data_IF_075080587371
#
_entry.id   IF_075080587371
#
_cell.length_a   1.000
_cell.length_b   1.000
_cell.length_c   1.000
_cell.angle_alpha   90.00
_cell.angle_beta   90.00
_cell.angle_gamma   90.00
#
_symmetry.space_group_name_H-M   'P 1'
#
loop_
_entity.id
_entity.type
_entity.pdbx_description
1 polymer ?
#
# COMPACT_ATOMS: atom_id res chain seq x y z
N UNK A 1 -4.96 -26.69 7.10
CA UNK A 1 -4.45 -25.20 6.87
C UNK A 1 -4.53 -24.71 6.29
N UNK A 2 -5.28 -23.50 5.58
CA UNK A 2 -5.39 -22.36 4.48
C UNK A 2 -3.59 -22.15 3.62
N UNK A 3 -3.74 -21.39 2.62
CA UNK A 3 -2.60 -21.15 2.03
C UNK A 3 -2.05 -19.88 2.32
N UNK A 4 -3.50 -18.70 3.18
CA UNK A 4 -3.12 -17.74 3.42
C UNK A 4 -2.62 -17.89 5.27
N UNK A 5 -3.10 -19.13 6.02
CA UNK A 5 -1.85 -19.42 6.94
C UNK A 5 -0.87 -19.54 7.17
N UNK A 6 0.02 -20.70 5.77
CA UNK A 6 1.01 -20.57 6.08
C UNK A 6 2.13 -19.34 5.76
N UNK A 7 0.94 -18.76 4.83
CA UNK A 7 2.03 -17.02 4.55
C UNK A 7 2.00 -16.41 5.99
N UNK A 8 1.21 -16.28 6.70
CA UNK A 8 1.18 -15.58 7.92
C UNK A 8 2.53 -16.50 8.90
N UNK A 9 2.92 -17.76 8.49
CA UNK A 9 3.99 -17.97 9.46
C UNK A 9 5.07 -17.43 9.41
N UNK A 10 5.27 -17.17 8.00
CA UNK A 10 6.44 -16.21 7.35
C UNK A 10 6.84 -14.96 7.96
N UNK A 11 7.69 -14.78 8.44
CA UNK A 11 8.52 -12.94 9.35
C UNK A 11 8.30 -12.10 8.19
N UNK A 12 8.70 -12.69 6.38
CA UNK A 12 8.56 -11.66 5.09
C UNK A 12 7.62 -12.69 4.31
N UNK A 13 7.49 -11.73 3.40
CA UNK A 13 6.89 -12.59 2.26
C UNK A 13 8.05 -12.60 1.11
N UNK A 14 8.95 -11.99 1.17
CA UNK A 14 10.11 -12.16 0.30
C UNK A 14 10.42 -13.93 -0.48
N UNK A 15 10.51 -14.10 0.25
CA UNK A 15 11.15 -15.96 -0.04
C UNK A 15 9.70 -16.25 -0.91
N UNK A 16 8.82 -15.93 -0.29
CA UNK A 16 7.35 -16.59 -1.70
C UNK A 16 6.96 -15.73 -2.50
N UNK A 17 7.41 -14.53 -2.32
CA UNK A 17 6.86 -13.74 -3.29
C UNK A 17 7.80 -12.59 -4.41
N UNK A 18 9.23 -13.22 -3.70
CA UNK A 18 10.30 -12.05 -4.35
C UNK A 18 10.62 -11.74 -5.26
N UNK A 19 10.34 -12.60 -6.66
CA UNK A 19 9.86 -13.06 -7.95
C UNK A 19 8.75 -12.62 -8.91
N UNK A 20 8.84 -12.38 -10.00
CA UNK A 20 7.44 -12.62 -10.87
C UNK A 20 7.47 -14.07 -10.84
N UNK A 21 8.30 -15.07 -10.77
CA UNK A 21 7.70 -16.46 -11.38
C UNK A 21 7.07 -16.78 -10.04
N UNK A 22 8.04 -16.47 -8.58
CA UNK A 22 7.11 -17.03 -7.53
C UNK A 22 6.05 -16.52 -7.20
N UNK A 23 5.36 -15.41 -7.34
CA UNK A 23 4.54 -14.42 -7.40
C UNK A 23 3.16 -15.40 -8.47
N UNK A 24 3.69 -15.66 -9.27
CA UNK A 24 2.85 -16.28 -10.26
C UNK A 24 2.97 -17.78 -10.26
N UNK A 25 3.26 -18.34 -9.49
CA UNK A 25 3.37 -19.54 -8.81
C UNK A 25 2.40 -19.82 -7.58
N UNK A 26 2.71 -18.83 -6.54
CA UNK A 26 1.47 -18.42 -5.40
C UNK A 26 0.72 -18.21 -5.79
N UNK A 27 0.13 -17.12 -6.58
CA UNK A 27 -1.03 -16.84 -7.46
C UNK A 27 -1.79 -18.42 -8.19
N UNK A 28 -0.62 -18.99 -8.79
CA UNK A 28 -1.75 -20.23 -9.36
C UNK A 28 -2.45 -21.55 -8.06
N UNK A 29 -1.81 -20.91 -6.99
CA UNK A 29 -1.57 -21.78 -5.71
C UNK A 29 -3.58 -21.19 -4.61
N UNK A 30 -3.83 -20.31 -4.95
CA UNK A 30 -4.50 -19.56 -4.36
C UNK A 30 -6.16 -20.55 -4.71
N UNK A 31 -7.00 -20.78 -4.08
CA UNK A 31 -8.32 -20.94 -4.42
C UNK A 31 -9.24 -20.05 -5.46
N UNK A 32 -9.76 -19.98 -6.47
CA UNK A 32 -10.73 -18.70 -7.18
C UNK A 32 -11.66 -18.87 -6.34
N UNK A 33 -12.08 -17.86 -5.96
CA UNK A 33 -13.59 -17.15 -5.02
C UNK A 33 -14.15 -15.85 -5.97
N UNK A 34 -15.43 -16.21 -5.94
CA UNK A 34 -16.38 -14.43 -6.50
C UNK A 34 -16.24 -14.22 -4.88
N UNK A 35 -16.65 -14.63 -3.75
CA UNK A 35 -17.49 -13.91 -2.65
C UNK A 35 -16.84 -12.71 -2.24
N UNK A 36 -17.18 -11.91 -1.69
CA UNK A 36 -16.62 -10.20 -1.85
C UNK A 36 -17.27 -10.34 0.20
N UNK A 37 -15.99 -10.27 1.03
CA UNK A 37 -16.32 -9.75 2.39
C UNK A 37 -16.23 -7.79 1.83
N UNK A 38 -17.50 -7.70 2.25
CA UNK A 38 -17.56 -5.94 2.20
C UNK A 38 -17.57 -5.29 3.85
N UNK A 39 -16.87 -4.35 4.01
CA UNK A 39 -17.02 -3.23 4.97
C UNK A 39 -17.12 -2.17 4.95
N UNK A 40 -18.54 -1.52 5.49
CA UNK A 40 -19.35 -0.66 5.08
C UNK A 40 -18.71 0.83 5.58
N UNK A 41 -17.14 0.91 5.77
CA UNK A 41 -16.71 1.81 6.54
C UNK A 41 -15.37 1.75 6.52
N UNK A 42 -14.83 2.27 7.33
CA UNK A 42 -13.10 1.81 7.64
C UNK A 42 -12.96 0.42 7.94
N UNK A 43 -11.51 0.13 8.09
CA UNK A 43 -11.16 -1.26 8.04
C UNK A 43 -10.26 -0.88 9.18
N UNK A 44 -10.17 -1.26 10.60
CA UNK A 44 -8.57 -1.01 11.18
C UNK A 44 -8.22 -2.22 11.78
N UNK A 45 -7.02 -2.65 11.72
CA UNK A 45 -5.99 -3.37 12.34
C UNK A 45 -5.20 -2.78 13.42
N UNK A 46 -5.48 -3.59 14.75
CA UNK A 46 -4.71 -2.71 15.84
C UNK A 46 -3.40 -3.48 15.89
N UNK A 47 -2.59 -2.96 16.42
CA UNK A 47 -0.94 -3.67 16.71
C UNK A 47 -1.05 -4.80 16.90
N UNK A 48 -0.27 -5.49 16.33
CA UNK A 48 -0.42 -6.86 16.59
C UNK A 48 -1.11 -7.46 15.93
N UNK A 49 -2.85 -7.18 14.79
CA UNK A 49 -3.93 -7.89 14.57
C UNK A 49 -3.37 -8.88 13.57
N UNK A 50 -3.70 -10.09 13.39
CA UNK A 50 -3.85 -10.43 12.23
C UNK A 50 -5.43 -10.96 11.20
N UNK A 51 -5.31 -10.56 10.30
CA UNK A 51 -6.58 -10.85 9.58
C UNK A 51 -6.78 -11.41 8.30
N UNK A 52 -7.18 -12.91 8.02
CA UNK A 52 -7.33 -13.37 7.15
C UNK A 52 -8.54 -13.27 6.10
N UNK A 53 -8.46 -12.86 5.28
CA UNK A 53 -9.83 -13.10 4.36
C UNK A 53 -9.81 -14.37 3.18
N UNK A 54 -10.47 -15.30 3.42
CA UNK A 54 -10.07 -16.33 2.30
C UNK A 54 -11.29 -15.71 1.21
N UNK A 55 -11.91 -14.84 1.16
CA UNK A 55 -12.99 -14.30 -0.29
C UNK A 55 -12.13 -13.60 -1.40
N UNK A 56 -12.28 -14.55 -2.11
CA UNK A 56 -11.52 -13.72 -3.39
C UNK A 56 -11.73 -11.95 -3.45
N UNK A 57 -12.63 -11.27 -2.49
CA UNK A 57 -12.71 -9.59 -2.79
C UNK A 57 -12.62 -9.52 -1.27
N UNK A 58 -12.51 -8.09 -0.63
CA UNK A 58 -11.99 -7.27 0.65
C UNK A 58 -12.21 -6.10 -0.20
N UNK A 59 -13.81 -5.53 -0.20
CA UNK A 59 -14.39 -4.11 0.02
C UNK A 59 -14.29 -3.86 0.94
N UNK A 60 -13.66 -1.98 1.27
CA UNK A 60 -13.89 -1.38 2.51
C UNK A 60 -13.98 -0.29 1.43
N UNK A 61 -15.20 -0.21 2.54
CA UNK A 61 -15.79 1.57 1.63
C UNK A 61 -15.30 3.20 2.51
N UNK A 62 -14.43 3.30 3.17
CA UNK A 62 -13.75 3.91 4.01
C UNK A 62 -12.15 3.75 3.49
N UNK A 63 -11.69 3.40 4.97
CA UNK A 63 -10.12 3.75 4.82
C UNK A 63 -9.88 2.29 5.40
N UNK A 64 -8.69 1.75 4.92
CA UNK A 64 -7.97 0.74 5.49
C UNK A 64 -6.85 0.98 6.45
N UNK A 65 -6.74 0.96 7.49
CA UNK A 65 -6.08 1.54 8.74
C UNK A 65 -5.35 0.49 8.74
N UNK A 66 -3.72 0.49 9.26
CA UNK A 66 -3.00 -0.71 9.52
C UNK A 66 -2.51 0.19 11.24
N UNK A 67 -2.23 -0.58 12.33
CA UNK A 67 -0.75 0.44 13.27
C UNK A 67 0.08 -1.37 13.21
N UNK A 68 0.85 -0.67 13.73
CA UNK A 68 2.58 -1.58 14.09
C UNK A 68 2.28 -3.08 13.93
N UNK A 69 2.82 -3.92 13.50
CA UNK A 69 2.70 -5.35 13.29
C UNK A 69 1.49 -6.18 12.68
N UNK A 70 0.82 -5.26 12.64
CA UNK A 70 -0.70 -6.03 11.79
C UNK A 70 -0.80 -6.51 10.37
N UNK A 71 -0.87 -7.42 10.13
CA UNK A 71 -1.30 -8.13 9.16
C UNK A 71 -2.28 -8.59 8.57
N UNK A 72 -2.64 -8.09 7.63
CA UNK A 72 -3.77 -8.50 6.57
C UNK A 72 -3.08 -9.29 5.13
N UNK A 73 -4.11 -10.57 5.39
CA UNK A 73 -4.06 -11.23 3.70
C UNK A 73 -4.80 -11.70 3.28
N UNK A 74 -5.42 -11.10 1.74
CA UNK A 74 -6.40 -11.87 1.21
C UNK A 74 -6.40 -12.52 0.14
N UNK A 75 -6.85 -13.34 0.30
CA UNK A 75 -7.25 -14.64 -1.27
C UNK A 75 -6.94 -13.63 -2.65
N UNK A 76 -8.02 -12.83 -2.59
CA UNK A 76 -8.44 -11.79 -3.96
C UNK A 76 -7.84 -10.62 -3.79
N UNK A 77 -8.42 -9.90 -4.64
CA UNK A 77 -8.44 -8.34 -4.50
C UNK A 77 -9.05 -7.45 -3.03
N UNK A 78 -8.40 -6.76 -3.07
CA UNK A 78 -8.51 -5.82 -1.92
C UNK A 78 -8.50 -4.25 -2.69
N UNK A 79 -9.65 -3.67 -2.42
CA UNK A 79 -10.86 -3.06 -2.84
C UNK A 79 -10.85 -1.56 -2.12
N UNK A 80 -10.08 -0.61 -1.82
CA UNK A 80 -10.54 0.71 -0.79
C UNK A 80 -10.60 1.92 -1.59
N UNK A 81 -12.53 2.20 -1.01
CA UNK A 81 -12.77 3.14 -1.59
C UNK A 81 -11.83 4.86 -1.77
N UNK A 82 -11.35 5.18 -0.27
CA UNK A 82 -10.51 6.05 0.69
C UNK A 82 -9.08 5.28 0.08
N UNK A 83 -8.15 6.08 1.67
CA UNK A 83 -7.13 5.72 1.99
C UNK A 83 -6.43 4.38 2.28
N UNK A 84 -5.29 3.41 1.74
CA UNK A 84 -4.63 2.68 2.53
C UNK A 84 -3.67 3.51 3.75
N UNK A 85 -3.78 3.67 4.80
CA UNK A 85 -2.37 3.87 5.72
C UNK A 85 -2.14 3.35 6.89
N UNK A 86 -0.91 2.55 6.58
CA UNK A 86 -0.18 2.40 7.76
C UNK A 86 0.50 3.35 9.04
N UNK A 87 -0.54 3.29 10.20
CA UNK A 87 -0.32 5.02 10.98
C UNK A 87 0.86 4.44 11.64
N UNK A 88 1.89 3.55 11.77
CA UNK A 88 2.85 2.88 12.59
C UNK A 88 4.26 2.83 12.16
N UNK A 89 5.85 2.88 12.14
CA UNK A 89 6.66 2.74 11.73
C UNK A 89 7.60 1.50 11.96
N UNK A 90 6.83 0.59 12.57
CA UNK A 90 7.79 -0.70 12.43
C UNK A 90 7.27 -1.37 11.37
N UNK A 91 6.91 -2.71 11.61
CA UNK A 91 6.41 -3.63 10.26
C UNK A 91 5.14 -3.64 10.16
N UNK A 92 4.12 -3.92 9.33
CA UNK A 92 3.03 -3.86 9.29
C UNK A 92 2.91 -5.03 7.57
N UNK A 93 2.10 -6.24 7.24
CA UNK A 93 2.13 -6.54 6.36
C UNK A 93 0.66 -6.31 5.57
N UNK A 94 0.47 -6.14 4.32
CA UNK A 94 -0.61 -5.81 3.47
C UNK A 94 -0.43 -6.95 2.25
N UNK A 95 -0.79 -8.27 2.08
CA UNK A 95 -1.02 -8.90 0.89
C UNK A 95 -2.46 -9.03 0.25
N UNK A 96 -2.90 -9.00 -1.00
CA UNK A 96 -3.69 -9.36 -1.83
C UNK A 96 -3.33 -10.55 -2.92
N UNK A 97 -4.05 -11.41 -2.96
CA UNK A 97 -3.66 -12.27 -4.14
C UNK A 97 -3.73 -11.80 -5.30
N UNK A 98 -4.08 -11.55 -5.24
CA UNK A 98 -4.90 -10.48 -6.81
C UNK A 98 -4.37 -9.14 -6.37
N UNK A 99 -5.40 -8.11 -7.11
CA UNK A 99 -5.33 -6.65 -6.73
C UNK A 99 -5.26 -5.28 -5.82
N UNK A 100 -4.17 -4.67 -5.64
CA UNK A 100 -4.61 -3.93 -4.52
C UNK A 100 -5.12 -2.09 -5.71
N UNK A 101 -6.12 -1.74 -5.61
CA UNK A 101 -7.00 -0.33 -5.22
C UNK A 101 -7.43 0.49 -4.71
N UNK A 102 -6.71 1.83 -4.51
CA UNK A 102 -7.00 2.85 -3.85
C UNK A 102 -7.13 4.33 -4.09
N UNK A 103 -7.75 5.16 -2.98
CA UNK A 103 -7.38 6.29 -3.61
C UNK A 103 -5.71 6.71 -3.79
N UNK A 104 -5.39 6.66 -2.04
CA UNK A 104 -3.35 6.98 -2.04
C UNK A 104 -3.11 5.50 -1.22
N UNK A 105 -2.04 5.15 -0.66
CA UNK A 105 -1.29 4.39 -0.22
C UNK A 105 -0.19 4.60 0.91
N UNK A 106 -0.33 5.13 1.72
CA UNK A 106 1.20 5.45 2.64
C UNK A 106 1.13 3.81 3.47
N UNK A 107 2.56 3.73 3.37
CA UNK A 107 2.50 2.09 4.01
C UNK A 107 3.93 2.13 4.20
N UNK A 108 4.63 1.67 5.68
CA UNK A 108 5.66 1.09 6.00
C UNK A 108 5.35 -0.12 6.12
N UNK A 109 6.82 -1.05 6.35
CA UNK A 109 6.61 -2.64 6.20
C UNK A 109 6.74 -3.69 4.73
N UNK A 110 6.03 -4.67 4.82
CA UNK A 110 5.76 -5.24 3.79
C UNK A 110 4.47 -5.00 2.49
N UNK A 111 4.40 -4.92 1.43
CA UNK A 111 3.22 -5.10 0.55
C UNK A 111 3.22 -5.92 -0.76
N UNK A 112 2.16 -6.75 -0.87
CA UNK A 112 2.65 -7.62 -1.45
C UNK A 112 1.03 -7.75 -2.42
N UNK A 113 0.92 -7.40 -3.81
CA UNK A 113 -0.38 -7.55 -4.62
C UNK A 113 0.44 -8.75 -5.94
N UNK A 114 -0.42 -9.90 -6.23
CA UNK A 114 0.27 -10.30 -6.71
C UNK A 114 0.32 -10.72 -8.45
N UNK A 115 -0.87 -9.29 -8.42
CA UNK A 115 -1.17 -8.71 -9.86
C UNK A 115 -0.63 -7.26 -10.16
N UNK A 116 -1.10 -6.78 -9.39
CA UNK A 116 -0.85 -4.76 -9.49
C UNK A 116 -1.16 -4.02 -8.38
N UNK A 117 -0.73 -2.88 -8.31
CA UNK A 117 -1.01 -1.50 -7.62
C UNK A 117 -1.86 -0.62 -8.09
N UNK A 118 -3.31 -0.36 -8.29
CA UNK A 118 -4.19 0.93 -9.10
C UNK A 118 -3.92 2.03 -8.16
N UNK A 119 -3.27 3.18 -7.90
CA UNK A 119 -3.74 4.17 -7.03
C UNK A 119 -4.07 5.48 -7.70
N UNK A 120 -5.25 5.86 -7.29
CA UNK A 120 -5.64 7.13 -7.87
C UNK A 120 -4.49 8.79 -7.80
N UNK A 121 -4.11 8.37 -6.39
CA UNK A 121 -3.28 9.78 -6.11
C UNK A 121 -1.83 8.90 -6.23
N UNK A 122 -1.54 8.56 -4.83
CA UNK A 122 0.14 8.00 -4.82
C UNK A 122 0.06 6.65 -3.80
N UNK A 123 1.50 6.52 -4.62
CA UNK A 123 1.63 5.18 -3.67
C UNK A 123 3.00 5.86 -3.01
N UNK A 124 2.74 5.38 -1.69
CA UNK A 124 3.98 6.12 -0.63
C UNK A 124 4.67 5.27 0.11
N UNK A 125 5.32 4.32 -0.23
CA UNK A 125 6.29 3.22 0.42
C UNK A 125 7.44 3.39 1.15
N UNK A 126 7.73 4.19 1.50
CA UNK A 126 9.23 5.11 1.91
C UNK A 126 9.19 4.10 3.63
N UNK A 127 10.79 4.03 3.66
CA UNK A 127 11.00 3.44 4.21
C UNK A 127 10.61 1.78 4.15
N UNK A 128 10.46 1.31 3.45
CA UNK A 128 10.30 0.01 3.04
C UNK A 128 11.25 -1.23 3.13
N UNK A 129 11.78 -1.38 4.11
CA UNK A 129 12.94 -2.04 4.85
C UNK A 129 12.51 -3.63 4.23
N UNK A 130 11.26 -3.97 3.74
CA UNK A 130 11.64 -5.33 3.90
C UNK A 130 11.06 -5.51 2.36
N UNK A 131 10.20 -4.89 1.63
CA UNK A 131 9.86 -4.37 0.13
C UNK A 131 8.66 -4.26 -0.21
N UNK A 132 8.31 -3.72 -1.67
CA UNK A 132 6.77 -3.58 -2.39
C UNK A 132 7.04 -4.61 -3.19
N UNK A 133 6.20 -5.99 -3.28
CA UNK A 133 5.81 -6.76 -4.73
C UNK A 133 4.93 -6.45 -5.04
N UNK A 134 4.98 -6.07 -6.46
CA UNK A 134 3.77 -6.50 -7.66
C UNK A 134 4.43 -6.70 -8.86
N UNK A 135 3.68 -7.01 -9.58
CA UNK A 135 4.29 -6.64 -11.25
C UNK A 135 3.27 -5.67 -12.57
N UNK A 136 3.12 -4.79 -11.95
CA UNK A 136 2.51 -3.45 -11.71
C UNK A 136 2.11 -2.39 -11.00
N UNK A 137 2.79 -0.97 -10.86
CA UNK A 137 1.89 0.07 -9.88
C UNK A 137 1.51 1.17 -10.62
N UNK A 138 0.38 1.41 -11.03
CA UNK A 138 -0.23 2.43 -11.07
C UNK A 138 -0.36 4.03 -10.44
N UNK A 139 0.01 5.23 -10.70
CA UNK A 139 -0.49 6.06 -9.32
C UNK A 139 -0.06 7.34 -10.34
N UNK A 140 -0.34 8.03 -9.93
CA UNK A 140 -0.21 9.67 -10.46
C UNK A 140 1.60 9.97 -9.66
N UNK A 141 1.61 9.63 -8.57
CA UNK A 141 3.01 9.67 -7.99
C UNK A 141 3.24 8.58 -7.20
N UNK A 142 4.46 8.42 -7.06
CA UNK A 142 5.33 7.49 -6.21
C UNK A 142 6.62 7.64 -5.59
N UNK A 143 6.77 7.55 -4.70
CA UNK A 143 7.78 8.06 -3.55
C UNK A 143 8.21 6.94 -2.76
N UNK A 144 9.70 6.11 -3.38
CA UNK A 144 10.61 5.24 -2.43
C UNK A 144 11.98 5.61 -2.21
N UNK A 145 12.46 4.83 -1.39
CA UNK A 145 13.66 5.37 -0.62
C UNK A 145 14.68 3.80 -0.99
N UNK A 146 14.38 2.63 -0.61
CA UNK A 146 15.15 1.33 -0.58
C UNK A 146 15.08 0.32 -1.29
N UNK A 147 13.80 0.18 -1.90
CA UNK A 147 13.33 -1.01 -2.47
C UNK A 147 12.57 -0.68 -4.20
N UNK A 148 12.66 0.93 -5.01
CA UNK A 148 11.61 0.77 -6.06
C UNK A 148 11.88 -0.68 -6.81
N UNK A 149 12.83 -1.56 -6.79
CA UNK A 149 13.17 -2.24 -7.77
C UNK A 149 12.19 -3.81 -7.48
N UNK A 150 11.42 -3.89 -6.26
CA UNK A 150 10.81 -4.86 -6.41
C UNK A 150 9.35 -4.53 -7.29
N UNK A 151 9.06 -3.59 -7.97
CA UNK A 151 7.82 -3.85 -8.65
C UNK A 151 7.95 -3.69 -9.96
N UNK A 152 7.65 -4.76 -10.78
CA UNK A 152 8.23 -4.62 -12.36
C UNK A 152 8.23 -3.92 -13.01
N UNK A 153 7.15 -3.17 -12.77
CA UNK A 153 6.51 -1.65 -13.84
C UNK A 153 6.01 -0.60 -12.86
N UNK A 154 6.73 0.26 -13.17
CA UNK A 154 5.85 1.45 -12.32
C UNK A 154 5.18 2.67 -13.85
N UNK A 155 4.04 2.91 -13.42
CA UNK A 155 3.48 4.10 -14.31
C UNK A 155 3.28 4.84 -13.49
N UNK A 156 4.11 5.98 -13.39
CA UNK A 156 3.47 7.32 -12.98
C UNK A 156 3.68 8.65 -13.20
N UNK A 157 3.24 9.92 -13.45
CA UNK A 157 3.87 11.27 -13.79
C UNK A 157 5.08 11.97 -12.84
N UNK A 158 4.98 11.46 -11.54
CA UNK A 158 6.01 11.77 -10.82
C UNK A 158 6.46 10.47 -10.03
N UNK A 159 7.96 10.11 -9.93
CA UNK A 159 8.56 9.13 -9.25
C UNK A 159 9.70 9.64 -8.53
N UNK A 160 9.75 9.80 -7.24
CA UNK A 160 10.63 10.25 -6.61
C UNK A 160 11.44 9.03 -5.88
N UNK A 161 12.79 9.24 -5.92
CA UNK A 161 12.97 8.24 -5.06
C UNK A 161 14.45 8.58 -4.63
N UNK A 162 14.62 8.12 -3.23
CA UNK A 162 15.88 8.82 -2.35
C UNK A 162 15.53 9.36 -1.08
N UNK A 163 16.05 9.28 0.38
CA UNK A 163 15.96 9.92 1.22
C UNK A 163 15.41 11.45 1.12
N UNK A 164 14.17 11.26 2.15
CA UNK A 164 13.23 12.52 1.93
C UNK A 164 13.49 13.67 2.38
N UNK A 165 15.38 14.29 3.19
CA UNK A 165 15.71 14.89 3.30
C UNK A 165 16.52 15.67 1.78
N UNK A 166 17.07 14.61 1.05
CA UNK A 166 17.20 14.93 -0.55
C UNK A 166 16.36 14.70 -1.78
N UNK A 167 14.79 14.15 -1.22
CA UNK A 167 13.99 14.80 -2.16
C UNK A 167 12.52 15.64 -1.87
N UNK A 168 13.11 16.21 -0.49
CA UNK A 168 12.21 17.25 0.40
C UNK A 168 11.56 19.11 -0.53
N UNK A 169 12.84 19.11 -1.28
CA UNK A 169 12.06 20.25 -2.29
C UNK A 169 11.06 19.80 -3.47
N UNK A 170 11.40 18.71 -3.69
CA UNK A 170 10.12 17.61 -4.70
C UNK A 170 8.84 17.60 -4.19
N UNK A 171 9.14 16.83 -3.05
CA UNK A 171 8.23 16.73 -2.11
C UNK A 171 7.04 18.11 -1.61
N UNK A 172 7.79 19.07 -1.32
CA UNK A 172 6.93 20.00 -1.17
C UNK A 172 6.19 20.82 -2.37
N UNK A 173 6.89 21.02 -3.68
CA UNK A 173 6.00 20.62 -4.78
C UNK A 173 5.18 19.29 -4.90
N UNK A 174 5.33 18.29 -4.86
CA UNK A 174 4.14 17.51 -4.81
C UNK A 174 3.03 17.28 -4.57
N UNK A 175 3.47 17.63 -3.04
CA UNK A 175 2.05 17.45 -1.80
C UNK A 175 1.33 18.96 -1.59
N UNK A 176 -0.14 18.51 -1.33
CA UNK A 176 -1.11 19.45 -0.69
C UNK A 176 0.00 20.14 -0.07
N UNK A 177 -0.01 21.53 0.64
CA UNK A 177 0.47 22.83 1.71
C UNK A 177 -0.22 21.65 2.51
N UNK A 178 -1.03 21.94 2.84
CA UNK A 178 -1.63 21.28 4.42
C UNK A 178 -0.64 19.73 4.78
N UNK A 179 -0.44 18.99 3.82
CA UNK A 179 0.05 17.36 3.86
C UNK A 179 1.59 17.68 4.36
N UNK A 180 2.11 19.02 3.24
CA UNK A 180 3.72 19.15 2.96
C UNK A 180 3.63 19.98 4.76
N UNK A 181 3.21 20.76 5.43
CA UNK A 181 2.75 21.34 6.90
C UNK A 181 3.12 20.05 7.91
N UNK A 182 2.29 19.27 7.86
CA UNK A 182 2.13 17.88 8.44
C UNK A 182 3.32 17.06 8.59
N UNK A 183 3.89 17.22 7.27
CA UNK A 183 5.22 16.49 7.03
C UNK A 183 5.92 16.88 7.64
N UNK A 184 6.48 18.49 7.82
CA UNK A 184 7.02 19.22 8.38
C UNK A 184 6.86 18.98 10.15
N UNK A 185 6.21 18.87 10.80
CA UNK A 185 5.91 18.88 12.32
C UNK A 185 6.00 18.15 12.82
N UNK A 186 5.72 16.76 11.65
CA UNK A 186 5.62 15.15 12.83
C UNK A 186 6.26 14.00 11.42
N UNK A 187 7.05 14.43 10.38
CA UNK A 187 7.66 13.49 9.69
C UNK A 187 6.18 12.53 8.70
N UNK A 188 6.14 11.19 9.39
CA UNK A 188 5.19 10.34 8.88
C UNK A 188 4.19 10.19 9.50
N UNK A 189 4.01 9.94 10.93
CA UNK A 189 2.99 9.89 11.68
C UNK A 189 1.64 11.07 11.61
N UNK A 190 2.15 12.19 11.04
CA UNK A 190 1.94 13.63 11.04
C UNK A 190 0.60 13.08 9.71
N UNK A 191 1.28 13.21 8.78
CA UNK A 191 1.07 12.59 7.04
C UNK A 191 0.06 11.44 7.40
N UNK A 192 0.05 10.45 8.42
CA UNK A 192 -0.46 9.25 8.56
C UNK A 192 -2.24 9.54 8.95
N UNK A 193 -2.06 10.56 10.19
CA UNK A 193 -3.67 11.03 10.58
C UNK A 193 -4.06 12.17 9.90
N UNK A 194 -3.14 12.62 8.54
CA UNK A 194 -4.40 13.68 7.29
C UNK A 194 -4.62 12.63 6.62
N UNK A 195 -4.07 11.62 6.13
CA UNK A 195 -4.88 10.66 5.17
C UNK A 195 -5.98 10.35 5.79
N UNK A 196 -5.88 9.79 7.14
CA UNK A 196 -6.66 8.88 7.61
C UNK A 196 -7.80 9.52 7.96
N UNK A 197 -7.94 11.51 7.56
CA UNK A 197 -8.91 12.27 8.08
C UNK A 197 -9.69 12.56 6.60
N UNK A 198 -9.19 11.37 5.44
CA UNK A 198 -9.72 11.90 4.49
C UNK A 198 -9.00 13.33 3.50
N UNK A 199 -7.78 13.77 3.78
CA UNK A 199 -7.57 15.04 3.20
C UNK A 199 -6.44 15.09 2.20
N UNK A 200 -6.44 15.52 1.55
CA UNK A 200 -5.67 15.43 0.05
C UNK A 200 -4.02 15.33 0.30
N UNK A 201 -3.48 14.04 -0.18
CA UNK A 201 -2.13 14.02 -0.20
C UNK A 201 -1.45 15.01 -1.21
N UNK A 202 -1.93 15.03 -2.53
CA UNK A 202 -1.12 15.65 -3.73
C UNK A 202 -2.11 17.20 -3.69
N UNK A 203 -1.33 17.62 -4.54
CA UNK A 203 -1.75 19.26 -5.04
C UNK A 203 -2.32 18.49 -6.25
N UNK A 204 -3.91 19.54 -6.22
CA UNK A 204 -4.25 19.30 -7.47
C UNK A 204 -3.55 19.69 -8.69
N UNK A 205 -3.77 18.45 -9.59
CA UNK A 205 -2.74 18.44 -11.15
C UNK A 205 -2.90 19.92 -11.54
N UNK A 206 -2.00 20.66 -12.11
CA UNK A 206 -2.49 22.01 -12.98
C UNK A 206 -3.39 21.06 -14.28
N UNK A 207 -4.37 22.08 -14.76
CA UNK A 207 -5.01 21.97 -15.72
C UNK A 207 -4.18 21.16 -16.95
N UNK A 208 -4.15 20.51 -17.54
CA UNK A 208 -3.87 20.17 -18.74
C UNK A 208 -3.94 20.88 -19.96
N UNK A 209 -3.04 21.69 -19.99
CA UNK A 209 -3.28 22.71 -21.12
C UNK A 209 -3.61 21.76 -22.43
N UNK A 210 -4.74 22.32 -22.93
CA UNK A 210 -5.52 21.42 -24.34
C UNK A 210 -4.32 22.37 -25.47
#
# INVERSE_FOLDING_TARGET
MSLLQKLMEHPSLHDPCGTAAKRAHLKASLPPSVATKQVDGDLRLSEGEDLLVEEGRLHVKGHLLLDDQSRLLVAGDVVVEGNIVHEGFDYALLFAGGSIQADNLLFHGELVALEGLSLRGAAWTYFNDYSTYADTLTARAVVADDRADAVDRIHADTHLQGHSRVIAAALEQLLHPEAWDRYQEGSYTALAKHLRQGQPLLRDSPPRRK
#
